data_IF_251449831238
#
_entry.id   IF_251449831238
#
_cell.length_a   1.000
_cell.length_b   1.000
_cell.length_c   1.000
_cell.angle_alpha   90.00
_cell.angle_beta   90.00
_cell.angle_gamma   90.00
#
_symmetry.space_group_name_H-M   'P 1'
#
loop_
_entity.id
_entity.type
_entity.pdbx_description
1 polymer ?
#
# COMPACT_ATOMS: atom_id res chain seq x y z
N UNK A 1 5.95 21.93 1.65
CA UNK A 1 6.10 20.24 2.82
C UNK A 1 4.71 20.03 2.65
N UNK A 2 4.23 18.65 2.07
CA UNK A 2 2.65 18.27 1.92
C UNK A 2 2.50 17.63 3.44
N UNK A 3 1.57 17.57 4.23
CA UNK A 3 1.15 17.05 5.77
C UNK A 3 1.25 15.64 5.26
N UNK A 4 1.13 15.10 6.52
CA UNK A 4 0.47 13.71 6.62
C UNK A 4 -0.99 13.11 5.87
N UNK A 5 -1.01 12.45 5.21
CA UNK A 5 -2.42 11.82 4.80
C UNK A 5 -2.66 10.48 5.15
N UNK A 6 -3.90 10.94 4.77
CA UNK A 6 -4.83 9.92 5.79
C UNK A 6 -6.28 9.83 5.02
N UNK A 7 -6.42 8.77 4.34
CA UNK A 7 -7.54 8.67 3.46
C UNK A 7 -8.12 7.29 4.28
N UNK A 8 -9.83 6.76 4.35
CA UNK A 8 -9.77 5.77 4.66
C UNK A 8 -11.41 5.57 3.55
N UNK A 9 -11.60 4.22 3.39
CA UNK A 9 -12.94 3.67 2.99
C UNK A 9 -13.41 2.73 3.82
N UNK A 10 -14.40 2.42 3.41
CA UNK A 10 -15.55 1.10 4.37
C UNK A 10 -15.97 0.76 3.18
N UNK A 11 -16.12 -0.63 3.18
CA UNK A 11 -16.67 -1.87 2.07
C UNK A 11 -17.86 -2.22 2.98
N UNK A 12 -19.17 -2.17 2.97
CA UNK A 12 -19.91 -2.30 3.76
C UNK A 12 -20.32 -4.13 3.28
N UNK A 13 -20.18 -4.62 2.37
CA UNK A 13 -20.33 -5.93 2.05
C UNK A 13 -19.21 -6.90 3.17
N UNK A 14 -17.98 -6.66 2.99
CA UNK A 14 -17.17 -7.09 4.03
C UNK A 14 -16.93 -6.53 5.37
N UNK A 15 -17.88 -5.91 5.42
CA UNK A 15 -17.57 -4.84 6.62
C UNK A 15 -16.04 -4.58 6.87
N UNK A 16 -15.15 -4.36 5.82
CA UNK A 16 -13.65 -4.66 6.31
C UNK A 16 -13.39 -2.92 5.79
N UNK A 17 -12.07 -2.34 6.21
CA UNK A 17 -11.97 -1.17 5.85
C UNK A 17 -10.46 -0.83 5.27
N UNK A 18 -10.45 -0.19 4.30
CA UNK A 18 -9.33 0.42 3.84
C UNK A 18 -8.84 1.55 4.42
N UNK A 19 -7.47 1.71 4.84
CA UNK A 19 -6.68 2.55 5.01
C UNK A 19 -5.74 3.18 4.30
N UNK A 20 -4.83 4.62 3.53
CA UNK A 20 -4.27 4.63 3.05
C UNK A 20 -3.66 5.91 3.64
N UNK A 21 -2.65 5.65 4.65
CA UNK A 21 -1.67 6.04 5.20
C UNK A 21 -0.21 6.95 5.15
N UNK A 22 -0.11 7.95 4.95
CA UNK A 22 1.54 8.50 4.58
C UNK A 22 1.86 9.39 5.76
N UNK A 23 3.06 9.24 6.16
CA UNK A 23 3.77 9.85 7.23
C UNK A 23 4.61 10.77 7.18
N UNK A 24 4.85 11.04 5.98
CA UNK A 24 5.96 12.25 5.61
C UNK A 24 7.03 11.42 4.86
N UNK A 25 7.13 10.10 5.59
CA UNK A 25 8.34 9.54 4.92
C UNK A 25 7.89 8.48 3.69
N UNK A 26 7.13 8.02 3.90
CA UNK A 26 6.34 6.38 3.38
C UNK A 26 4.95 6.00 3.42
N UNK A 27 4.68 5.76 2.21
CA UNK A 27 3.11 5.81 2.43
C UNK A 27 2.45 3.91 2.34
N UNK A 28 1.49 3.71 3.12
CA UNK A 28 1.09 2.52 3.17
C UNK A 28 -0.50 2.33 2.34
N UNK A 29 -0.94 1.14 1.84
CA UNK A 29 -2.64 0.78 1.88
C UNK A 29 -2.47 -0.15 2.95
N UNK A 30 -3.55 -0.43 3.64
CA UNK A 30 -3.64 -1.02 4.72
C UNK A 30 -5.51 -1.89 4.55
N UNK A 31 -5.81 -2.76 4.70
CA UNK A 31 -6.74 -3.27 4.48
C UNK A 31 -7.36 -3.68 6.06
N UNK A 32 -8.17 -3.62 6.74
CA UNK A 32 -8.50 -4.68 8.07
C UNK A 32 -9.25 -6.13 7.96
N UNK A 33 -9.00 -6.45 9.07
CA UNK A 33 -9.94 -7.50 9.28
C UNK A 33 -11.55 -6.98 9.77
N UNK A 34 -12.45 -7.84 9.02
CA UNK A 34 -13.81 -7.57 9.47
C UNK A 34 -14.39 -7.19 10.36
N UNK A 35 -15.58 -5.81 9.95
CA UNK A 35 -15.57 -5.29 11.65
C UNK A 35 -14.86 -4.97 12.26
N UNK A 36 -13.32 -4.46 12.26
CA UNK A 36 -12.40 -3.85 12.83
C UNK A 36 -11.27 -3.08 12.30
N UNK A 37 -10.44 -2.21 13.20
CA UNK A 37 -9.74 -1.76 12.73
C UNK A 37 -8.25 -1.74 12.48
N UNK A 38 -8.21 -3.57 12.90
CA UNK A 38 -6.70 -3.70 13.11
C UNK A 38 -6.76 -4.55 11.35
N UNK A 39 -5.54 -3.84 11.16
CA UNK A 39 -4.76 -4.48 9.97
C UNK A 39 -4.66 -5.80 9.78
N UNK A 40 -5.33 -6.11 8.48
CA UNK A 40 -4.90 -7.43 8.33
C UNK A 40 -3.93 -8.04 7.10
N UNK A 41 -3.95 -7.11 6.36
CA UNK A 41 -3.00 -6.55 5.37
C UNK A 41 -2.32 -5.52 4.62
N UNK A 42 -1.38 -5.77 4.34
CA UNK A 42 -0.46 -4.36 3.69
C UNK A 42 -0.06 -4.38 2.39
N UNK A 43 0.47 -2.76 2.07
CA UNK A 43 1.16 -3.05 0.93
C UNK A 43 1.85 -1.38 1.05
N UNK A 44 3.16 -1.27 1.13
CA UNK A 44 4.04 0.35 0.89
C UNK A 44 3.22 0.38 -0.60
N UNK A 45 3.01 1.83 -0.50
CA UNK A 45 2.59 2.22 -2.40
C UNK A 45 3.79 2.96 -2.73
N UNK A 46 4.16 4.07 -1.66
CA UNK A 46 5.44 4.95 -2.64
C UNK A 46 6.34 5.54 -1.19
N UNK A 47 7.69 5.46 -1.59
CA UNK A 47 8.41 6.40 -0.80
C UNK A 47 8.01 8.10 -0.63
N UNK A 48 8.34 8.93 -0.07
CA UNK A 48 8.21 10.66 0.06
C UNK A 48 9.64 10.94 0.03
N UNK A 49 10.42 10.21 0.73
CA UNK A 49 11.78 10.33 1.05
C UNK A 49 12.61 9.59 -0.28
N UNK A 50 13.86 9.80 -0.39
CA UNK A 50 15.07 9.42 -1.17
C UNK A 50 14.86 7.94 -0.38
N UNK A 51 15.61 7.06 -1.64
CA UNK A 51 15.26 5.27 -1.03
C UNK A 51 16.45 4.82 -0.46
N UNK A 52 16.55 4.12 0.65
CA UNK A 52 17.87 4.15 1.25
C UNK A 52 18.07 2.47 1.02
N UNK A 53 19.98 2.73 0.47
CA UNK A 53 20.67 1.83 0.37
C UNK A 53 20.15 0.02 0.86
N UNK A 54 19.85 0.21 1.65
CA UNK A 54 19.79 -1.46 2.16
C UNK A 54 18.60 -0.90 3.98
N UNK A 55 17.85 -1.66 4.18
CA UNK A 55 16.86 -1.60 5.56
C UNK A 55 17.28 -2.31 6.21
N UNK A 56 17.57 -1.62 7.29
CA UNK A 56 18.21 -2.55 8.96
C UNK A 56 16.99 -2.99 9.26
N UNK A 57 16.48 -4.11 8.67
CA UNK A 57 15.27 -5.21 9.76
C UNK A 57 15.73 -5.61 10.84
N UNK A 58 16.29 -5.29 11.61
CA UNK A 58 16.78 -6.03 12.96
C UNK A 58 16.59 -4.98 13.67
N UNK A 59 17.45 -3.38 13.23
CA UNK A 59 16.41 -2.13 14.04
C UNK A 59 15.24 -1.79 13.93
N UNK A 60 14.52 -2.05 12.50
CA UNK A 60 12.82 -1.97 12.19
C UNK A 60 11.78 -2.65 13.57
N UNK A 61 12.65 -3.98 13.49
CA UNK A 61 11.99 -5.00 14.22
C UNK A 61 12.08 -4.62 15.75
N UNK A 62 12.78 -4.00 16.03
CA UNK A 62 13.23 -3.27 17.87
C UNK A 62 12.68 -2.10 17.79
N UNK A 63 12.37 -1.02 17.15
CA UNK A 63 11.82 0.18 17.19
C UNK A 63 10.70 0.16 16.93
N UNK A 64 9.95 -0.93 15.92
CA UNK A 64 9.00 -0.60 15.34
C UNK A 64 8.57 0.27 14.47
N UNK A 65 9.91 1.16 13.98
CA UNK A 65 9.52 1.94 12.97
C UNK A 65 9.16 1.52 11.53
N UNK A 66 8.60 2.19 10.94
CA UNK A 66 7.90 1.86 9.42
C UNK A 66 8.95 1.91 8.98
N UNK A 67 9.45 0.26 8.03
CA UNK A 67 10.02 0.58 7.23
C UNK A 67 10.28 1.86 6.17
N UNK A 68 11.11 1.56 5.91
CA UNK A 68 11.78 2.18 4.31
C UNK A 68 11.63 1.47 3.19
N UNK A 69 11.63 2.07 2.00
CA UNK A 69 11.98 1.27 0.88
C UNK A 69 13.36 1.28 0.25
N UNK A 70 13.66 -0.03 -0.12
CA UNK A 70 15.40 0.24 -0.66
C UNK A 70 15.40 0.30 -1.67
N UNK A 71 16.61 0.46 -2.18
CA UNK A 71 16.88 0.31 -3.70
C UNK A 71 17.05 -0.52 -4.55
N UNK A 72 17.08 -1.77 -3.79
CA UNK A 72 17.50 -3.27 -4.06
C UNK A 72 16.13 -3.89 -4.76
N UNK A 73 14.78 -3.13 -4.00
CA UNK A 73 13.77 -3.52 -4.17
C UNK A 73 12.76 -2.47 -4.87
N UNK A 74 13.08 -1.45 -4.76
CA UNK A 74 12.26 -0.56 -5.41
C UNK A 74 12.22 -0.52 -6.91
N UNK A 75 11.45 0.49 -7.58
CA UNK A 75 11.05 0.27 -8.76
C UNK A 75 10.77 1.82 -9.12
N UNK A 76 11.03 1.92 -10.71
CA UNK A 76 11.34 3.28 -11.12
C UNK A 76 10.21 4.53 -10.42
N UNK A 77 9.20 3.98 -9.99
CA UNK A 77 8.01 4.70 -9.86
C UNK A 77 7.56 4.38 -8.38
N UNK A 78 8.66 4.41 -7.52
CA UNK A 78 8.95 4.14 -6.07
C UNK A 78 8.87 5.48 -5.21
N UNK A 79 9.31 6.49 -5.96
CA UNK A 79 9.16 8.43 -5.39
C UNK A 79 8.37 8.99 -5.82
N UNK A 80 7.60 9.32 -4.69
CA UNK A 80 6.60 10.51 -4.61
C UNK A 80 6.85 11.93 -3.98
N UNK A 81 7.19 12.59 -4.49
CA UNK A 81 7.88 13.55 -3.47
C UNK A 81 6.60 14.85 -2.98
N UNK A 82 6.04 14.88 -3.70
CA UNK A 82 5.15 16.22 -3.48
C UNK A 82 3.35 15.42 -3.82
N UNK A 83 2.92 14.26 -3.27
CA UNK A 83 1.51 13.62 -3.02
C UNK A 83 0.80 14.66 -2.60
N UNK A 84 -0.83 15.08 -3.27
CA UNK A 84 -1.55 15.62 -2.48
C UNK A 84 -2.96 14.68 -2.39
N UNK A 85 -3.45 14.81 -1.28
CA UNK A 85 -4.68 13.97 -0.41
C UNK A 85 -5.75 14.00 -1.62
N UNK A 86 -5.89 14.46 -2.65
CA UNK A 86 -7.20 14.89 -3.61
C UNK A 86 -6.47 13.82 -4.69
N UNK A 87 -5.32 13.48 -5.02
CA UNK A 87 -4.89 12.41 -5.61
C UNK A 87 -5.32 11.25 -5.74
N UNK A 88 -5.51 10.50 -4.26
CA UNK A 88 -5.77 9.63 -4.19
C UNK A 88 -7.10 8.81 -4.04
N UNK A 89 -7.47 7.44 -4.42
CA UNK A 89 -8.61 6.83 -4.32
C UNK A 89 -9.00 5.76 -4.11
N UNK A 90 -9.91 4.82 -3.29
CA UNK A 90 -9.97 3.49 -3.28
C UNK A 90 -10.83 2.36 -4.45
N UNK A 91 -10.72 1.78 -4.46
CA UNK A 91 -11.60 0.37 -5.79
C UNK A 91 -11.54 -0.66 -4.68
N UNK A 92 -12.34 -1.08 -4.83
CA UNK A 92 -13.01 -2.36 -3.96
C UNK A 92 -13.48 -3.18 -5.09
N UNK A 93 -12.88 -4.69 -4.53
CA UNK A 93 -13.31 -5.43 -5.46
C UNK A 93 -14.82 -5.93 -4.87
N UNK A 94 -15.83 -6.47 -5.92
CA UNK A 94 -17.14 -6.63 -5.49
C UNK A 94 -17.40 -7.40 -4.54
N UNK A 95 -16.32 -8.39 -3.94
CA UNK A 95 -16.93 -9.06 -2.61
C UNK A 95 -16.24 -8.40 -1.32
N UNK A 96 -15.78 -7.20 -1.53
CA UNK A 96 -15.08 -6.44 -0.67
C UNK A 96 -14.41 -6.87 0.15
N UNK A 97 -13.40 -7.98 -0.31
CA UNK A 97 -12.28 -8.83 -0.04
C UNK A 97 -10.36 -8.56 -0.47
N UNK A 98 -10.65 -7.20 -1.34
CA UNK A 98 -9.60 -6.73 -1.39
C UNK A 98 -10.08 -5.40 -1.70
N UNK A 99 -8.36 -4.39 -1.83
CA UNK A 99 -8.88 -3.31 -2.19
C UNK A 99 -7.80 -2.76 -3.04
N UNK A 100 -7.77 -1.85 -3.91
CA UNK A 100 -6.79 -0.77 -4.59
C UNK A 100 -6.79 0.31 -4.11
N UNK A 101 -5.75 1.22 -4.25
CA UNK A 101 -5.29 2.66 -3.95
C UNK A 101 -4.84 3.06 -5.16
N UNK A 102 -5.73 4.12 -5.95
CA UNK A 102 -5.38 4.63 -7.02
C UNK A 102 -4.86 5.82 -6.91
N UNK A 103 -3.72 6.27 -7.67
CA UNK A 103 -3.64 7.69 -7.57
C UNK A 103 -3.29 8.12 -9.03
N UNK A 104 -4.10 9.52 -8.62
CA UNK A 104 -5.17 9.78 -10.44
C UNK A 104 -5.58 9.06 -11.42
N UNK A 105 -6.51 8.41 -10.40
CA UNK A 105 -7.28 6.50 -11.06
C UNK A 105 -5.97 5.91 -11.45
N UNK A 106 -5.37 5.82 -11.59
CA UNK A 106 -3.92 4.76 -12.12
C UNK A 106 -3.89 4.00 -10.79
N UNK A 107 -4.38 2.17 -10.81
CA UNK A 107 -3.95 1.26 -9.75
C UNK A 107 -2.52 2.09 -9.35
N UNK A 108 -1.59 1.72 -7.86
CA UNK A 108 -0.31 2.17 -7.35
C UNK A 108 -0.36 0.92 -6.34
N UNK A 109 -0.82 0.19 -5.85
CA UNK A 109 -1.44 -0.62 -4.80
C UNK A 109 -2.58 -1.16 -4.69
N UNK A 110 -2.51 -2.65 -4.03
CA UNK A 110 -3.45 -3.10 -4.08
C UNK A 110 -3.36 -4.54 -2.73
N UNK A 111 -4.41 -4.78 -1.91
CA UNK A 111 -4.36 -5.54 -1.07
C UNK A 111 -5.42 -6.37 -1.09
N UNK A 112 -5.16 -7.74 -0.54
CA UNK A 112 -6.22 -9.23 -0.63
C UNK A 112 -6.62 -9.67 0.84
N UNK A 113 -7.46 -10.08 1.04
CA UNK A 113 -7.48 -11.11 2.39
C UNK A 113 -6.62 -12.22 2.29
N UNK A 114 -6.47 -12.62 0.55
CA UNK A 114 -6.78 -14.29 0.00
C UNK A 114 -4.76 -13.90 -0.01
N UNK A 115 -4.03 -13.13 -0.05
CA UNK A 115 -3.09 -12.93 -0.77
C UNK A 115 -2.04 -13.06 0.57
N UNK A 116 -0.76 -13.25 0.96
CA UNK A 116 0.24 -13.75 2.20
C UNK A 116 0.52 -11.84 1.79
N UNK A 117 0.74 -10.89 0.64
CA UNK A 117 1.55 -9.79 0.99
C UNK A 117 0.82 -9.03 0.16
N UNK A 118 0.42 -7.85 0.14
CA UNK A 118 -0.28 -7.24 -1.05
C UNK A 118 0.71 -6.94 -2.25
N UNK A 119 0.30 -5.91 -2.70
CA UNK A 119 1.24 -5.54 -4.48
C UNK A 119 1.37 -4.14 -4.63
N UNK A 120 2.60 -4.17 -5.29
CA UNK A 120 2.80 -2.61 -5.07
C UNK A 120 3.65 -2.13 -6.43
N UNK A 121 3.65 -0.98 -7.32
CA UNK A 121 4.15 -0.66 -8.15
C UNK A 121 5.45 0.25 -7.78
N UNK A 122 5.70 0.72 -6.96
CA UNK A 122 6.67 0.80 -5.85
C UNK A 122 7.61 -0.23 -5.73
N UNK A 123 7.19 -1.31 -6.04
CA UNK A 123 8.20 -2.47 -5.62
C UNK A 123 8.60 -3.52 -7.28
N UNK A 124 10.08 -3.26 -7.29
CA UNK A 124 10.51 -4.26 -8.53
C UNK A 124 10.62 -5.52 -8.22
N UNK A 125 10.66 -5.61 -7.02
CA UNK A 125 10.77 -7.49 -6.48
C UNK A 125 10.26 -7.81 -5.48
N UNK A 126 9.73 -9.07 -4.96
CA UNK A 126 8.82 -9.37 -3.64
C UNK A 126 9.38 -8.94 -2.97
N UNK A 127 9.32 -8.22 -1.78
CA UNK A 127 9.75 -8.23 -0.48
C UNK A 127 8.84 -8.70 0.94
N UNK A 128 9.08 -8.60 1.97
CA UNK A 128 8.54 -8.31 3.42
C UNK A 128 7.26 -7.07 3.08
N UNK A 129 7.59 -6.21 2.49
CA UNK A 129 6.86 -4.84 2.38
C UNK A 129 5.44 -4.77 1.30
N UNK A 130 5.65 -5.54 0.24
CA UNK A 130 4.81 -5.86 -0.97
C UNK A 130 5.59 -7.13 -1.52
N UNK A 131 4.62 -7.76 -2.43
CA UNK A 131 4.78 -8.36 -3.78
C UNK A 131 4.98 -6.90 -4.92
N UNK A 132 5.88 -7.80 -5.91
CA UNK A 132 6.19 -7.06 -7.56
C UNK A 132 4.72 -6.52 -7.90
N UNK A 133 4.39 -5.30 -8.51
CA UNK A 133 2.97 -5.29 -9.07
C UNK A 133 2.68 -6.55 -10.19
N UNK A 134 1.27 -7.38 -10.12
CA UNK A 134 1.26 -8.28 -11.13
C UNK A 134 -0.39 -7.89 -11.46
N UNK A 135 -0.23 -7.39 -12.96
CA UNK A 135 -1.21 -7.10 -13.63
C UNK A 135 -2.67 -7.82 -13.66
N UNK A 136 -2.27 -9.39 -13.97
CA UNK A 136 -3.06 -10.23 -13.62
C UNK A 136 -3.73 -10.55 -12.57
N UNK A 137 -3.38 -10.28 -11.66
CA UNK A 137 -3.73 -11.28 -10.19
C UNK A 137 -4.92 -9.35 -9.94
N UNK A 138 -4.34 -8.30 -10.51
CA UNK A 138 -5.48 -7.07 -10.35
C UNK A 138 -6.40 -7.16 -10.92
N UNK A 139 -6.30 -7.47 -12.34
CA UNK A 139 -7.63 -7.78 -13.20
C UNK A 139 -8.53 -9.08 -12.92
N UNK A 140 -8.45 -9.71 -12.16
CA UNK A 140 -8.57 -10.83 -11.81
C UNK A 140 -9.79 -10.69 -10.26
N UNK A 141 -9.11 -9.32 -9.52
CA UNK A 141 -10.07 -9.35 -8.84
C UNK A 141 -10.42 -8.17 -8.96
N UNK A 142 -10.50 -7.28 -9.09
CA UNK A 142 -10.91 -5.94 -9.69
C UNK A 142 -11.63 -5.94 -11.23
N UNK A 143 -12.07 -6.53 -12.10
CA UNK A 143 -12.47 -6.19 -13.30
C UNK A 143 -13.49 -7.46 -13.59
N UNK A 144 -14.26 -7.57 -12.17
CA UNK A 144 -15.41 -8.62 -12.40
C UNK A 144 -16.33 -8.18 -11.87
#
# INVERSE_FOLDING_TARGET
MAKDIFVHSHNQTSNRQAVFQDDESVAYLYLTRPGTQKPEKDAIAYSRVPLVAEVNWSKVNETRETPLLSQDIASSTALVENPLEADFSFKWSTDGHAVALLRNSIPIAFASASDKFGYSKAVAKSSPLANAWDQKRYEALFTK
#
